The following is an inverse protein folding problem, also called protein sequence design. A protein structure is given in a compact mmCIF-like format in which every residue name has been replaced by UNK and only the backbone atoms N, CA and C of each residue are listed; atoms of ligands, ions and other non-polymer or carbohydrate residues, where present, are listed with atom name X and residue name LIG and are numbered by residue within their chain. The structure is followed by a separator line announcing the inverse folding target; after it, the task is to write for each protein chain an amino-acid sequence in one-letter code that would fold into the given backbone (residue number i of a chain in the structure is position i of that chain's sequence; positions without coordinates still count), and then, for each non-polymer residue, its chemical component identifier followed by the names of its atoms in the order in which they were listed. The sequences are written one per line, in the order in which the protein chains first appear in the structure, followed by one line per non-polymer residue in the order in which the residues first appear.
data_IF_274012745683
#
_entry.id   IF_274012745683
#
_cell.length_a   1.000
_cell.length_b   1.000
_cell.length_c   1.000
_cell.angle_alpha   90.00
_cell.angle_beta   90.00
_cell.angle_gamma   90.00
#
_symmetry.space_group_name_H-M   'P 1'
#
loop_
_entity.id
_entity.type
_entity.pdbx_description
1 polymer ?
#
# COMPACT_ATOMS: atom_id res chain seq x y z
N UNK A 1 1.98 -56.58 -29.98
CA UNK A 1 1.84 -55.24 -29.89
C UNK A 1 1.31 -55.74 -28.49
N UNK A 2 1.89 -55.09 -27.77
CA UNK A 2 0.73 -55.22 -26.11
C UNK A 2 0.69 -53.76 -25.51
N UNK A 3 -0.94 -53.30 -25.34
CA UNK A 3 -0.99 -52.27 -24.92
C UNK A 3 -0.68 -52.07 -23.00
N UNK A 4 0.25 -51.61 -22.39
CA UNK A 4 0.14 -51.95 -21.07
C UNK A 4 -0.89 -50.33 -20.53
N UNK A 5 -1.35 -51.18 -19.72
CA UNK A 5 -2.45 -49.83 -19.05
C UNK A 5 -1.48 -49.39 -18.10
N UNK A 6 -0.79 -48.50 -17.23
CA UNK A 6 -0.50 -48.32 -16.19
C UNK A 6 -0.87 -47.32 -15.06
N UNK A 7 -1.51 -47.92 -13.67
CA UNK A 7 -2.48 -47.29 -13.28
C UNK A 7 -2.08 -45.78 -12.86
N UNK A 8 -3.27 -44.99 -12.07
CA UNK A 8 -4.05 -44.02 -11.30
C UNK A 8 -2.97 -43.98 -10.32
N UNK A 9 -2.17 -42.58 -10.06
CA UNK A 9 -1.42 -42.23 -8.83
C UNK A 9 -2.66 -41.34 -8.09
N UNK A 10 -2.96 -41.46 -7.16
CA UNK A 10 -3.93 -40.71 -6.47
C UNK A 10 -3.00 -39.78 -5.58
N UNK A 11 -2.82 -38.52 -5.63
CA UNK A 11 -2.07 -37.93 -5.29
C UNK A 11 -3.11 -37.76 -3.81
N UNK A 12 -3.69 -37.71 -2.75
CA UNK A 12 -4.34 -37.37 -1.80
C UNK A 12 -3.72 -35.89 -1.16
N UNK A 13 -4.35 -34.77 -1.50
CA UNK A 13 -3.82 -33.41 -1.37
C UNK A 13 -4.73 -33.28 0.12
N UNK A 14 -3.78 -32.87 1.28
CA UNK A 14 -4.56 -32.98 2.22
C UNK A 14 -4.49 -31.29 2.93
N UNK A 15 -5.56 -31.00 2.47
CA UNK A 15 -6.00 -29.25 2.52
C UNK A 15 -5.81 -28.90 4.37
N UNK A 16 -4.68 -28.62 4.55
CA UNK A 16 -4.74 -27.86 6.03
C UNK A 16 -4.77 -26.68 5.97
N UNK A 17 -6.07 -26.42 6.42
CA UNK A 17 -6.72 -25.18 6.70
C UNK A 17 -5.86 -24.31 8.02
N UNK A 18 -5.31 -23.74 7.84
CA UNK A 18 -4.31 -22.49 8.44
C UNK A 18 -5.15 -21.02 8.65
N UNK A 19 -5.83 -21.40 10.06
CA UNK A 19 -6.36 -20.05 10.55
C UNK A 19 -6.04 -18.53 10.47
N UNK A 20 -6.36 -18.04 9.91
CA UNK A 20 -5.46 -16.78 9.73
C UNK A 20 -6.22 -15.57 11.23
N UNK A 21 -5.96 -15.91 12.12
CA UNK A 21 -6.00 -15.19 13.57
C UNK A 21 -5.50 -13.92 12.80
N UNK A 22 -6.79 -13.00 13.25
CA UNK A 22 -6.26 -11.34 12.87
C UNK A 22 -5.51 -10.62 13.90
N UNK A 23 -4.05 -10.56 14.21
CA UNK A 23 -3.55 -9.75 14.99
C UNK A 23 -3.59 -8.40 15.13
N UNK A 24 -4.53 -8.37 16.24
CA UNK A 24 -4.80 -7.08 17.07
C UNK A 24 -3.72 -6.02 17.59
N UNK A 25 -2.18 -5.47 17.32
CA UNK A 25 -1.54 -5.17 17.54
C UNK A 25 -1.42 -3.47 16.77
N UNK A 26 -2.12 -2.50 17.06
CA UNK A 26 -2.02 -1.38 16.66
C UNK A 26 -1.50 -0.07 17.98
N UNK A 27 0.11 -0.35 18.38
CA UNK A 27 -0.34 0.54 19.42
C UNK A 27 1.41 1.01 19.55
N UNK A 28 2.26 1.09 18.90
CA UNK A 28 3.89 1.06 19.24
C UNK A 28 5.03 2.34 18.24
N UNK A 29 5.17 3.11 18.61
CA UNK A 29 6.30 4.30 18.02
C UNK A 29 6.98 3.81 16.69
N UNK A 30 6.98 4.63 15.95
CA UNK A 30 7.96 5.00 15.15
C UNK A 30 8.26 6.66 15.31
N UNK A 31 9.17 6.69 16.26
CA UNK A 31 10.42 7.42 16.48
C UNK A 31 11.41 7.44 15.21
N UNK A 32 11.43 9.04 14.56
CA UNK A 32 12.36 9.18 13.84
C UNK A 32 13.84 9.56 14.25
N UNK A 33 14.46 8.64 14.14
CA UNK A 33 15.89 8.74 14.67
C UNK A 33 16.42 8.97 13.44
N UNK A 34 17.27 10.01 13.21
CA UNK A 34 18.21 10.32 12.25
C UNK A 34 19.27 9.75 12.60
N UNK A 35 20.22 9.26 11.66
CA UNK A 35 21.52 8.08 11.60
C UNK A 35 22.54 9.56 12.45
N UNK A 36 23.41 9.19 13.27
CA UNK A 36 24.54 10.03 13.65
C UNK A 36 25.50 10.15 12.78
N UNK A 37 25.86 11.36 12.09
CA UNK A 37 27.40 11.22 11.18
C UNK A 37 28.57 11.14 12.04
N UNK A 38 29.04 9.50 12.24
CA UNK A 38 30.20 8.71 12.46
C UNK A 38 31.48 9.93 11.64
N UNK A 39 31.81 10.97 12.58
CA UNK A 39 32.93 11.63 11.36
C UNK A 39 33.83 10.59 11.80
N UNK A 40 34.61 10.54 10.41
CA UNK A 40 35.86 9.75 10.65
C UNK A 40 37.20 10.24 11.27
N UNK A 41 37.39 9.47 11.80
CA UNK A 41 38.62 9.92 13.02
C UNK A 41 40.18 10.19 12.23
N UNK A 42 40.53 11.61 12.18
CA UNK A 42 41.90 12.08 11.92
C UNK A 42 42.97 11.03 11.95
N UNK A 43 43.83 10.64 10.97
CA UNK A 43 44.95 9.95 11.00
C UNK A 43 46.00 10.57 11.70
N UNK A 44 46.93 9.33 12.50
CA UNK A 44 47.32 10.17 13.88
C UNK A 44 48.63 10.41 12.99
N UNK A 45 49.22 11.82 13.27
CA UNK A 45 50.45 12.44 12.89
C UNK A 45 51.58 11.57 13.52
N UNK A 46 52.73 10.89 12.19
CA UNK A 46 53.72 9.97 13.15
C UNK A 46 54.93 11.66 13.40
N UNK A 47 54.66 11.38 14.30
CA UNK A 47 55.95 11.96 15.60
C UNK A 47 57.41 11.71 15.12
N UNK A 48 58.16 12.13 13.94
CA UNK A 48 59.51 12.16 13.86
C UNK A 48 60.28 12.70 15.17
N UNK A 49 60.77 11.61 15.53
CA UNK A 49 61.69 11.74 17.07
C UNK A 49 63.04 12.07 16.49
N UNK A 50 63.48 13.04 16.17
CA UNK A 50 65.34 13.40 15.87
C UNK A 50 65.74 13.20 17.09
N UNK A 51 66.43 11.77 17.12
CA UNK A 51 67.29 11.62 18.15
C UNK A 51 68.74 12.31 18.22
N UNK A 52 68.39 13.77 18.46
CA UNK A 52 69.98 14.37 18.42
C UNK A 52 70.93 13.85 19.78
N UNK A 53 71.40 13.18 19.25
CA UNK A 53 72.72 12.46 19.95
C UNK A 53 73.92 12.91 19.54
N UNK A 54 74.04 13.13 21.01
CA UNK A 54 75.59 13.90 21.26
C UNK A 54 76.95 13.11 20.81
N UNK A 55 77.82 13.20 20.22
CA UNK A 55 79.07 12.82 19.90
C UNK A 55 80.18 14.29 20.13
N UNK A 56 80.92 13.72 20.89
CA UNK A 56 81.70 14.55 21.90
C UNK A 56 83.51 14.33 21.38
N UNK A 57 83.87 15.03 20.77
CA UNK A 57 85.00 14.69 20.71
C UNK A 57 85.98 15.84 19.87
N UNK A 58 86.68 16.21 21.13
CA UNK A 58 88.07 17.10 21.14
C UNK A 58 89.03 15.78 21.29
N UNK A 59 89.97 15.56 20.66
CA UNK A 59 91.49 16.43 21.57
C UNK A 59 92.43 16.81 20.16
N UNK A 60 93.73 17.73 20.23
CA UNK A 60 94.97 17.42 19.99
C UNK A 60 95.50 18.34 18.97
N UNK A 61 96.43 19.47 20.32
CA UNK A 61 97.27 20.15 19.82
C UNK A 61 98.62 19.18 20.21
N UNK A 62 100.25 18.96 20.00
CA UNK A 62 100.89 20.43 19.54
C UNK A 62 102.05 20.18 18.37
N UNK A 63 102.58 19.82 17.75
CA UNK A 63 103.64 21.01 18.20
C UNK A 63 104.66 21.72 17.13
N UNK A 64 105.49 22.97 17.61
CA UNK A 64 106.72 23.35 17.15
C UNK A 64 107.89 22.69 17.64
N UNK A 65 109.18 22.79 17.54
CA UNK A 65 110.25 23.66 16.80
C UNK A 65 111.42 23.18 16.03
N UNK A 66 112.48 23.61 16.20
CA UNK A 66 113.47 24.52 15.50
C UNK A 66 114.36 24.15 14.44
N UNK A 67 115.07 24.88 14.01
CA UNK A 67 116.93 25.14 13.24
C UNK A 67 117.15 25.52 12.14
N UNK A 68 118.04 26.71 12.00
CA UNK A 68 118.77 27.06 10.99
C UNK A 68 120.07 26.47 11.11
N UNK A 69 120.88 26.69 10.14
CA UNK A 69 121.31 27.53 9.08
C UNK A 69 121.88 26.95 7.45
N UNK A 70 122.27 27.35 6.71
CA UNK A 70 123.16 27.20 5.36
C UNK A 70 123.10 28.12 4.59
N UNK A 71 123.97 28.80 4.11
CA UNK A 71 124.30 30.11 2.47
C UNK A 71 124.57 29.06 1.38
N UNK A 72 124.24 29.53 0.70
CA UNK A 72 125.38 29.31 -0.51
C UNK A 72 125.14 30.78 -1.42
N UNK A 73 126.25 31.28 -1.50
CA UNK A 73 126.14 32.67 -2.22
C UNK A 73 126.27 32.17 -4.06
N UNK A 74 125.19 32.39 -4.64
CA UNK A 74 125.19 32.93 -6.34
C UNK A 74 124.44 33.99 -6.78
N UNK A 75 125.62 34.35 -7.62
CA UNK A 75 125.46 35.43 -8.81
C UNK A 75 124.30 36.21 -9.00
N UNK A 76 124.84 37.74 -9.53
CA UNK A 76 124.07 38.54 -9.60
C UNK A 76 122.69 38.28 -10.86
N UNK A 77 123.12 37.60 -11.84
CA UNK A 77 122.31 36.92 -13.08
C UNK A 77 120.90 35.88 -12.46
N UNK A 78 121.10 35.77 -11.60
CA UNK A 78 119.98 34.84 -10.92
C UNK A 78 118.90 35.81 -10.02
N UNK A 79 118.83 37.09 -10.27
CA UNK A 79 118.19 38.00 -9.38
C UNK A 79 116.79 38.28 -10.49
N UNK A 80 117.46 38.12 -12.03
CA UNK A 80 115.92 38.20 -13.02
C UNK A 80 115.44 37.34 -13.24
N UNK A 81 115.65 35.75 -12.95
CA UNK A 81 115.52 34.84 -12.42
C UNK A 81 114.76 34.21 -11.21
N UNK A 82 114.77 35.11 -10.15
CA UNK A 82 114.70 35.02 -9.10
C UNK A 82 113.10 35.96 -8.87
N UNK A 83 113.50 36.85 -9.65
CA UNK A 83 112.07 37.86 -9.75
C UNK A 83 111.21 37.74 -10.48
N UNK A 84 111.63 36.93 -11.65
CA UNK A 84 110.85 36.09 -12.76
C UNK A 84 109.95 34.98 -12.08
N UNK A 85 110.61 33.75 -11.19
CA UNK A 85 110.58 32.90 -10.28
C UNK A 85 109.52 33.19 -9.36
N UNK A 86 109.88 34.60 -8.19
CA UNK A 86 108.89 35.12 -7.72
C UNK A 86 107.60 35.67 -8.50
N UNK A 87 107.73 36.07 -9.74
CA UNK A 87 106.13 36.98 -10.23
C UNK A 87 105.43 35.43 -10.86
N UNK A 88 105.92 34.39 -11.24
CA UNK A 88 105.35 33.06 -11.64
C UNK A 88 105.01 32.60 -10.73
N UNK A 89 105.57 32.38 -8.94
CA UNK A 89 104.70 32.23 -7.96
C UNK A 89 103.57 32.91 -7.52
N UNK A 90 103.89 35.02 -7.54
CA UNK A 90 102.81 35.08 -7.31
C UNK A 90 101.82 35.40 -8.10
N UNK A 91 101.87 35.38 -9.81
CA UNK A 91 100.94 35.02 -10.74
C UNK A 91 100.15 33.56 -10.17
N UNK A 92 100.85 32.52 -9.95
CA UNK A 92 100.29 30.89 -9.56
C UNK A 92 99.52 31.34 -8.42
N UNK A 93 100.29 31.84 -7.27
CA UNK A 93 98.71 32.46 -6.51
C UNK A 93 97.71 32.90 -6.69
N UNK A 94 97.92 34.28 -6.57
CA UNK A 94 96.75 34.96 -7.33
C UNK A 94 95.59 34.17 -8.25
N UNK A 95 96.09 33.19 -9.17
CA UNK A 95 95.19 32.54 -9.69
C UNK A 95 94.57 31.54 -9.46
N UNK A 96 95.22 30.82 -8.33
CA UNK A 96 95.01 29.79 -7.44
C UNK A 96 93.90 30.89 -6.32
N UNK A 97 94.23 31.95 -5.54
CA UNK A 97 93.14 32.79 -5.18
C UNK A 97 92.06 33.10 -5.59
N UNK A 98 91.97 33.59 -7.18
CA UNK A 98 91.10 33.60 -7.85
C UNK A 98 90.01 32.76 -8.27
N UNK A 99 90.30 30.69 -8.19
CA UNK A 99 89.92 29.73 -8.69
C UNK A 99 89.46 29.42 -6.72
N UNK A 100 89.87 30.08 -5.87
CA UNK A 100 89.12 29.43 -4.50
C UNK A 100 88.54 30.37 -4.47
N UNK A 101 88.35 31.71 -4.89
CA UNK A 101 86.96 32.76 -4.72
C UNK A 101 85.56 31.89 -5.41
N UNK A 102 86.18 31.94 -6.93
CA UNK A 102 85.02 31.51 -7.92
C UNK A 102 84.39 30.11 -6.93
N UNK A 103 85.94 28.98 -6.70
CA UNK A 103 84.73 27.74 -5.78
C UNK A 103 84.31 28.00 -4.57
N UNK A 104 84.43 29.02 -4.17
CA UNK A 104 83.37 29.08 -2.58
C UNK A 104 82.23 30.11 -3.17
N UNK A 105 82.00 30.78 -4.01
CA UNK A 105 80.76 31.49 -4.60
C UNK A 105 80.15 30.40 -5.41
N UNK A 106 80.68 29.24 -5.89
CA UNK A 106 79.97 28.16 -6.60
C UNK A 106 79.77 27.42 -5.57
N UNK A 107 80.24 26.94 -4.46
CA UNK A 107 80.07 26.21 -2.98
C UNK A 107 78.92 26.66 -2.17
N UNK A 108 78.80 28.10 -2.11
CA UNK A 108 77.76 29.73 -1.57
C UNK A 108 76.53 28.42 -2.55
N UNK A 109 76.74 28.83 -3.91
CA UNK A 109 75.69 28.48 -4.85
C UNK A 109 74.82 27.29 -4.72
N UNK A 110 75.65 26.07 -4.56
CA UNK A 110 75.04 24.88 -4.15
C UNK A 110 75.03 24.83 -2.64
N UNK A 111 75.28 25.62 -1.85
CA UNK A 111 74.27 25.37 -0.60
C UNK A 111 72.77 26.03 -0.52
N UNK A 112 73.10 26.79 -1.44
CA UNK A 112 71.64 27.57 -1.32
C UNK A 112 70.62 26.52 -2.22
N UNK A 113 70.92 25.89 -3.77
CA UNK A 113 70.35 24.51 -4.13
C UNK A 113 69.67 23.59 -3.42
N UNK A 114 70.98 22.88 -2.30
CA UNK A 114 70.42 22.00 -1.29
C UNK A 114 68.83 21.91 -0.72
N UNK A 115 68.35 23.25 -0.07
CA UNK A 115 66.84 23.07 0.53
C UNK A 115 66.27 22.98 -0.80
N UNK A 116 66.16 23.66 -1.74
CA UNK A 116 65.77 23.46 -3.26
C UNK A 116 65.31 21.79 -3.82
N UNK A 117 66.36 21.18 -3.74
CA UNK A 117 66.34 19.71 -4.22
C UNK A 117 65.47 19.08 -3.09
N UNK A 118 65.77 19.16 -1.58
CA UNK A 118 64.84 18.48 -0.60
C UNK A 118 63.28 19.19 -0.75
N UNK A 119 63.09 19.80 -1.21
CA UNK A 119 61.91 20.52 -1.43
C UNK A 119 61.34 19.46 -2.95
N UNK A 120 61.84 19.45 -3.85
CA UNK A 120 61.96 18.70 -5.05
C UNK A 120 61.68 16.95 -4.86
N UNK A 121 62.33 16.90 -3.51
CA UNK A 121 62.23 15.46 -3.06
C UNK A 121 60.70 15.08 -2.24
N UNK A 122 60.50 15.90 -1.78
CA UNK A 122 59.35 16.28 -0.98
C UNK A 122 57.90 16.23 -1.70
N UNK A 123 58.63 16.85 -2.64
CA UNK A 123 57.25 17.23 -3.66
C UNK A 123 56.51 15.87 -4.62
N UNK A 124 57.92 15.31 -4.92
CA UNK A 124 57.66 13.36 -5.52
C UNK A 124 57.28 12.78 -4.65
N UNK A 125 57.77 12.60 -3.45
CA UNK A 125 56.90 11.83 -2.51
C UNK A 125 55.86 12.30 -1.94
N UNK A 126 55.03 13.32 -1.69
CA UNK A 126 53.76 13.97 -2.10
C UNK A 126 52.69 13.24 -3.58
N UNK A 127 53.48 13.62 -4.60
CA UNK A 127 52.80 13.37 -5.86
C UNK A 127 52.31 11.90 -5.73
N UNK A 128 53.68 11.11 -5.41
CA UNK A 128 53.16 9.50 -5.20
C UNK A 128 51.93 9.46 -4.01
N UNK A 129 52.52 9.61 -3.36
CA UNK A 129 51.35 9.74 -2.12
C UNK A 129 49.70 9.97 -2.47
N UNK A 130 50.03 11.41 -3.46
CA UNK A 130 48.32 11.69 -3.92
C UNK A 130 47.86 11.05 -5.24
N UNK A 131 48.83 10.39 -5.87
CA UNK A 131 48.39 9.23 -7.38
C UNK A 131 47.95 8.15 -6.33
N UNK A 132 49.03 7.70 -5.40
CA UNK A 132 48.38 6.32 -4.58
C UNK A 132 46.69 6.39 -3.68
N UNK A 133 46.53 7.46 -3.63
CA UNK A 133 44.94 7.69 -2.86
C UNK A 133 43.77 8.48 -3.60
N UNK A 134 44.35 8.50 -5.28
CA UNK A 134 43.56 8.66 -6.33
C UNK A 134 43.33 6.92 -6.43
N UNK A 135 43.88 6.17 -7.04
CA UNK A 135 43.85 4.77 -7.30
C UNK A 135 43.29 3.84 -6.50
N UNK A 136 43.06 4.34 -5.32
CA UNK A 136 42.30 3.86 -4.00
C UNK A 136 40.61 4.50 -3.81
N UNK A 137 40.40 5.88 -3.91
CA UNK A 137 39.61 6.21 -3.93
C UNK A 137 38.64 5.74 -5.57
N UNK A 138 39.36 5.81 -7.10
CA UNK A 138 38.56 4.74 -7.66
C UNK A 138 38.29 3.43 -7.79
N UNK A 139 39.31 2.72 -7.09
CA UNK A 139 38.71 1.65 -6.49
C UNK A 139 37.66 1.16 -5.82
N UNK A 140 37.70 2.03 -4.85
CA UNK A 140 36.48 2.15 -3.42
C UNK A 140 35.37 2.79 -4.78
N UNK A 141 35.13 3.54 -5.76
CA UNK A 141 34.28 3.95 -6.19
C UNK A 141 33.40 3.16 -7.22
N UNK A 142 34.55 2.30 -7.90
CA UNK A 142 34.51 0.82 -8.61
C UNK A 142 33.59 -0.17 -7.90
N UNK A 143 33.91 0.00 -6.53
CA UNK A 143 33.02 -1.38 -5.81
C UNK A 143 31.80 -1.04 -5.30
N UNK A 144 31.57 0.42 -5.05
CA UNK A 144 30.75 0.97 -4.70
C UNK A 144 29.08 0.71 -5.96
N UNK A 145 29.88 1.26 -6.95
CA UNK A 145 28.78 1.27 -8.08
C UNK A 145 28.47 -0.33 -8.26
N UNK A 146 29.35 -1.34 -8.71
CA UNK A 146 29.20 -2.45 -8.58
C UNK A 146 28.39 -3.07 -7.88
N UNK A 147 28.60 -2.89 -6.13
CA UNK A 147 27.59 -2.96 -5.43
C UNK A 147 26.05 -2.57 -5.91
N UNK A 148 26.14 -1.01 -5.77
CA UNK A 148 24.73 -0.46 -6.61
C UNK A 148 23.87 -1.06 -7.59
N UNK A 149 25.38 -1.31 -8.54
CA UNK A 149 24.22 -2.11 -9.52
C UNK A 149 23.78 -3.26 -9.31
N UNK A 150 24.61 -4.17 -8.34
CA UNK A 150 24.07 -5.52 -7.67
C UNK A 150 22.65 -5.69 -7.17
N UNK A 151 22.74 -4.70 -6.32
CA UNK A 151 21.57 -4.21 -5.44
C UNK A 151 20.32 -3.89 -6.22
N UNK A 152 20.39 -2.97 -7.12
CA UNK A 152 19.20 -2.09 -7.76
C UNK A 152 18.92 -3.29 -9.01
N UNK A 153 19.80 -3.91 -9.58
CA UNK A 153 19.48 -5.48 -10.47
C UNK A 153 18.53 -6.84 -9.95
N UNK A 154 18.90 -7.20 -8.51
CA UNK A 154 18.18 -7.66 -7.67
C UNK A 154 17.16 -7.58 -6.80
N UNK A 155 16.62 -6.27 -6.74
CA UNK A 155 15.43 -4.99 -6.38
C UNK A 155 14.71 -5.65 -7.99
N UNK A 156 14.66 -4.61 -8.80
CA UNK A 156 13.86 -4.83 -9.86
C UNK A 156 13.53 -5.97 -10.38
N UNK A 157 14.55 -7.46 -10.78
CA UNK A 157 14.29 -9.01 -10.31
C UNK A 157 13.42 -9.22 -9.82
N UNK A 158 13.44 -9.04 -8.53
CA UNK A 158 12.43 -9.35 -7.71
C UNK A 158 10.74 -8.61 -7.75
N UNK A 159 10.75 -7.44 -8.17
CA UNK A 159 9.98 -7.06 -8.38
C UNK A 159 9.22 -6.75 -9.27
N UNK A 160 9.90 -6.82 -10.39
CA UNK A 160 9.15 -7.63 -11.66
C UNK A 160 8.76 -8.85 -11.84
N UNK A 161 9.33 -10.05 -11.04
CA UNK A 161 8.58 -11.12 -10.49
C UNK A 161 7.63 -11.35 -10.37
N UNK A 162 7.45 -10.61 -8.97
CA UNK A 162 6.12 -10.45 -8.09
C UNK A 162 4.79 -10.32 -9.33
N UNK A 163 5.29 -9.06 -9.69
CA UNK A 163 4.48 -8.54 -10.40
C UNK A 163 4.01 -9.34 -12.07
N UNK A 164 5.00 -9.87 -12.16
CA UNK A 164 4.29 -11.19 -13.56
C UNK A 164 3.32 -12.38 -12.55
N UNK A 165 4.01 -12.97 -11.52
CA UNK A 165 3.29 -13.71 -10.64
C UNK A 165 2.09 -13.29 -10.42
N UNK A 166 1.94 -11.71 -10.53
CA UNK A 166 0.45 -11.50 -9.86
C UNK A 166 -0.55 -11.20 -10.47
N UNK A 167 -0.40 -10.92 -11.80
CA UNK A 167 -0.79 -10.90 -13.41
C UNK A 167 -1.05 -12.28 -13.81
N UNK A 168 -0.10 -13.42 -13.98
CA UNK A 168 -0.72 -14.70 -14.02
C UNK A 168 -1.32 -15.36 -13.37
N UNK A 169 -1.04 -15.26 -11.72
CA UNK A 169 -2.23 -15.82 -10.49
C UNK A 169 -4.02 -14.91 -11.20
N UNK A 170 -3.73 -14.08 -11.06
CA UNK A 170 -5.40 -12.98 -11.90
C UNK A 170 -5.92 -13.69 -12.79
N UNK A 171 -5.03 -14.32 -13.67
CA UNK A 171 -5.04 -14.53 -15.19
C UNK A 171 -5.55 -16.20 -15.04
N UNK A 172 -4.90 -16.95 -14.20
CA UNK A 172 -5.45 -18.36 -13.57
C UNK A 172 -6.87 -18.30 -13.26
N UNK A 173 -6.87 -17.60 -11.90
CA UNK A 173 -8.25 -17.28 -11.59
C UNK A 173 -9.10 -17.12 -12.58
N UNK A 174 -9.45 -15.93 -12.98
CA UNK A 174 -10.47 -15.33 -14.58
C UNK A 174 -10.83 -17.06 -14.98
N UNK A 175 -9.53 -17.67 -15.59
CA UNK A 175 -9.68 -18.72 -16.57
C UNK A 175 -10.12 -19.97 -15.57
N UNK A 176 -10.26 -20.08 -14.47
CA UNK A 176 -10.74 -21.04 -13.45
C UNK A 176 -12.00 -21.17 -13.27
N UNK A 177 -12.26 -19.30 -12.78
CA UNK A 177 -13.62 -19.31 -12.65
C UNK A 177 -14.53 -19.90 -14.06
N UNK A 178 -13.71 -19.36 -15.12
CA UNK A 178 -14.94 -19.25 -16.24
C UNK A 178 -15.03 -20.95 -16.58
N UNK A 179 -14.42 -21.91 -16.25
CA UNK A 179 -14.04 -23.26 -16.63
C UNK A 179 -14.67 -23.67 -15.47
N UNK A 180 -14.54 -23.19 -14.50
CA UNK A 180 -15.67 -23.65 -13.41
C UNK A 180 -17.33 -23.67 -13.47
N UNK A 181 -17.62 -22.25 -13.58
CA UNK A 181 -19.08 -22.12 -14.16
C UNK A 181 -19.23 -22.73 -15.51
N UNK A 182 -18.35 -22.68 -16.75
CA UNK A 182 -18.88 -23.98 -17.89
C UNK A 182 -19.07 -25.58 -17.16
N UNK A 183 -18.34 -25.73 -16.18
CA UNK A 183 -18.73 -26.81 -15.81
C UNK A 183 -19.92 -26.78 -14.65
N UNK A 184 -20.18 -26.32 -14.31
CA UNK A 184 -21.68 -26.06 -13.04
C UNK A 184 -22.63 -25.59 -14.25
N UNK A 185 -22.24 -25.59 -15.39
CA UNK A 185 -23.85 -25.24 -16.33
C UNK A 185 -23.69 -26.36 -16.54
N UNK A 186 -22.70 -27.56 -16.88
CA UNK A 186 -23.05 -29.03 -17.75
C UNK A 186 -23.27 -29.91 -16.48
N UNK A 187 -23.08 -29.80 -15.51
CA UNK A 187 -22.98 -30.80 -14.31
C UNK A 187 -24.49 -30.14 -13.65
N UNK A 188 -25.21 -29.03 -13.76
CA UNK A 188 -25.94 -28.51 -13.10
C UNK A 188 -27.38 -28.89 -14.37
N UNK A 189 -28.25 -29.30 -14.48
CA UNK A 189 -29.58 -29.63 -15.34
C UNK A 189 -30.20 -28.32 -15.23
N UNK A 190 -30.68 -27.72 -16.26
CA UNK A 190 -31.45 -25.97 -16.14
C UNK A 190 -32.85 -26.38 -15.24
N UNK A 191 -33.33 -27.69 -15.24
CA UNK A 191 -34.44 -28.16 -14.77
C UNK A 191 -34.46 -28.58 -13.01
N UNK A 192 -33.37 -28.89 -12.54
CA UNK A 192 -33.22 -29.02 -11.63
C UNK A 192 -32.83 -27.68 -10.80
N UNK A 193 -32.69 -26.46 -11.46
CA UNK A 193 -32.55 -25.13 -11.06
C UNK A 193 -33.76 -24.79 -11.21
N UNK A 194 -35.03 -24.94 -12.10
CA UNK A 194 -36.37 -24.81 -12.32
C UNK A 194 -37.11 -25.16 -10.55
N UNK A 195 -36.69 -26.27 -10.22
CA UNK A 195 -37.09 -27.31 -9.55
C UNK A 195 -36.78 -26.51 -7.92
N UNK A 196 -35.88 -26.36 -8.13
CA UNK A 196 -35.02 -25.36 -6.78
C UNK A 196 -35.87 -24.14 -6.67
N UNK A 197 -35.62 -23.82 -7.52
CA UNK A 197 -36.85 -22.39 -7.64
C UNK A 197 -37.86 -22.39 -7.59
N UNK A 198 -38.86 -23.36 -7.87
CA UNK A 198 -39.91 -23.63 -7.62
C UNK A 198 -40.32 -23.85 -5.46
N UNK A 199 -39.72 -24.96 -5.69
CA UNK A 199 -40.00 -25.29 -4.54
C UNK A 199 -39.11 -24.02 -3.22
N UNK A 200 -38.26 -23.09 -3.26
CA UNK A 200 -37.96 -21.63 -2.58
C UNK A 200 -39.34 -21.43 -2.09
N UNK A 201 -40.24 -20.61 -4.00
CA UNK A 201 -41.48 -20.28 -4.13
C UNK A 201 -42.30 -20.88 -2.80
N UNK A 202 -42.45 -21.98 -2.92
CA UNK A 202 -43.25 -23.08 -2.09
C UNK A 202 -42.88 -22.72 -0.98
N UNK A 203 -42.25 -22.59 -0.58
CA UNK A 203 -41.60 -22.57 0.85
C UNK A 203 -42.13 -20.75 1.48
N UNK A 204 -41.33 -20.44 0.41
CA UNK A 204 -41.63 -19.15 1.03
C UNK A 204 -42.87 -18.45 1.02
N UNK A 205 -43.86 -19.40 -0.21
CA UNK A 205 -45.42 -18.94 -0.20
C UNK A 205 -46.07 -19.73 1.19
N UNK A 206 -45.61 -20.92 1.68
CA UNK A 206 -46.56 -21.48 2.95
C UNK A 206 -45.51 -20.68 4.11
N UNK A 207 -44.66 -20.00 4.45
CA UNK A 207 -43.98 -19.12 5.47
C UNK A 207 -44.98 -17.66 5.45
N UNK A 208 -45.28 -17.28 4.36
CA UNK A 208 -45.94 -16.12 4.40
C UNK A 208 -47.86 -16.44 4.57
N UNK A 209 -48.06 -17.63 4.10
CA UNK A 209 -49.47 -18.08 4.88
C UNK A 209 -49.85 -18.52 6.39
N UNK A 210 -48.72 -19.15 6.51
CA UNK A 210 -48.16 -19.21 7.99
C UNK A 210 -48.44 -17.88 8.99
N UNK A 211 -47.79 -16.81 8.46
CA UNK A 211 -47.50 -15.72 9.48
C UNK A 211 -48.95 -15.04 8.83
N UNK A 212 -49.58 -14.81 8.02
CA UNK A 212 -50.92 -14.19 7.93
C UNK A 212 -51.49 -15.06 8.81
N UNK A 213 -52.10 -16.26 8.72
CA UNK A 213 -52.99 -17.05 9.51
C UNK A 213 -52.50 -16.81 10.80
N UNK A 214 -51.39 -16.38 11.56
CA UNK A 214 -51.13 -15.60 12.71
C UNK A 214 -51.37 -14.61 12.70
N UNK A 215 -50.96 -13.65 12.10
CA UNK A 215 -51.43 -12.17 12.20
C UNK A 215 -52.96 -12.06 12.27
N UNK A 216 -53.50 -13.16 11.49
CA UNK A 216 -55.33 -12.52 11.35
C UNK A 216 -56.03 -13.22 12.80
N UNK A 217 -55.05 -14.60 13.44
CA UNK A 217 -55.40 -14.84 14.50
C UNK A 217 -55.30 -14.04 15.36
N UNK A 218 -54.11 -13.42 15.65
CA UNK A 218 -54.06 -11.91 16.60
C UNK A 218 -55.17 -10.73 16.50
N UNK A 219 -55.01 -10.47 15.17
CA UNK A 219 -55.84 -9.12 14.67
C UNK A 219 -57.62 -9.01 14.93
N UNK A 220 -57.53 -10.64 14.76
CA UNK A 220 -59.17 -11.03 15.67
C UNK A 220 -59.32 -11.11 17.22
N UNK A 221 -58.48 -11.31 17.77
CA UNK A 221 -58.67 -10.82 19.19
C UNK A 221 -58.27 -9.44 19.82
N UNK A 222 -58.02 -8.72 19.35
CA UNK A 222 -57.66 -7.32 19.78
C UNK A 222 -59.15 -6.62 19.92
N UNK A 223 -58.77 -5.67 21.29
CA UNK A 223 -60.28 -4.80 21.45
C UNK A 223 -60.31 -3.61 21.02
N UNK A 224 -61.01 -3.25 19.92
CA UNK A 224 -60.83 -1.89 19.52
C UNK A 224 -61.04 -0.87 20.59
N UNK A 225 -61.90 -1.19 21.78
CA UNK A 225 -62.43 -0.11 22.90
C UNK A 225 -61.02 0.75 22.91
N UNK A 226 -59.83 -0.19 22.99
CA UNK A 226 -58.86 0.52 23.84
C UNK A 226 -57.96 1.20 22.97
N UNK A 227 -57.87 1.05 21.32
CA UNK A 227 -57.45 2.03 19.81
C UNK A 227 -56.11 1.51 20.17
N UNK A 228 -55.28 1.29 20.74
CA UNK A 228 -53.83 1.18 21.16
C UNK A 228 -53.23 -0.02 20.54
N UNK A 229 -53.86 -0.85 20.44
CA UNK A 229 -53.48 -2.20 20.67
C UNK A 229 -52.75 -2.77 19.22
N UNK A 230 -51.26 -3.04 19.03
CA UNK A 230 -51.06 -2.88 17.62
C UNK A 230 -51.21 -3.98 16.59
N UNK A 231 -51.84 -3.58 15.42
CA UNK A 231 -51.78 -4.50 14.08
C UNK A 231 -50.93 -5.42 13.73
N UNK A 232 -51.19 -6.44 13.99
CA UNK A 232 -49.88 -7.59 13.23
C UNK A 232 -49.68 -7.37 11.44
N UNK A 233 -48.80 -6.69 10.98
CA UNK A 233 -48.86 -6.93 9.48
C UNK A 233 -48.71 -7.87 8.54
N UNK A 234 -49.80 -8.09 8.25
CA UNK A 234 -49.91 -9.21 7.15
C UNK A 234 -48.75 -8.94 5.64
N UNK A 235 -48.06 -10.16 5.43
CA UNK A 235 -47.34 -9.87 4.48
C UNK A 235 -47.92 -10.21 3.19
N UNK A 236 -47.88 -9.36 2.10
CA UNK A 236 -48.15 -9.29 0.80
C UNK A 236 -48.17 -10.83 0.09
N UNK A 237 -49.28 -11.00 -0.58
CA UNK A 237 -49.53 -12.00 -1.65
C UNK A 237 -48.15 -12.04 -2.35
N UNK A 238 -47.56 -13.47 -3.17
CA UNK A 238 -46.42 -13.58 -3.88
C UNK A 238 -46.91 -12.81 -5.21
N UNK A 239 -47.09 -12.14 -5.70
CA UNK A 239 -47.43 -11.66 -7.08
C UNK A 239 -46.65 -12.88 -7.97
N UNK A 240 -48.03 -13.64 -8.52
CA UNK A 240 -47.88 -14.35 -9.51
C UNK A 240 -47.50 -13.94 -10.83
N UNK A 241 -46.59 -13.42 -10.81
CA UNK A 241 -45.48 -13.19 -11.89
C UNK A 241 -46.56 -12.38 -13.32
N UNK A 242 -47.43 -11.25 -12.82
CA UNK A 242 -47.68 -10.82 -13.64
C UNK A 242 -47.14 -10.37 -15.30
N UNK A 243 -47.69 -10.99 -15.68
CA UNK A 243 -46.62 -10.37 -17.15
C UNK A 243 -46.37 -8.93 -17.65
N UNK A 244 -46.92 -7.89 -16.85
CA UNK A 244 -47.29 -6.84 -17.02
C UNK A 244 -46.00 -6.21 -15.85
N UNK A 245 -45.22 -6.18 -15.07
CA UNK A 245 -44.32 -5.68 -14.53
C UNK A 245 -42.76 -6.28 -14.96
N UNK A 246 -43.01 -6.66 -16.17
CA UNK A 246 -41.62 -7.08 -16.97
C UNK A 246 -41.17 -5.70 -18.30
N UNK A 247 -41.63 -4.64 -17.90
CA UNK A 247 -41.14 -3.38 -18.64
C UNK A 247 -40.05 -3.18 -17.67
N UNK A 248 -38.82 -2.92 -18.31
CA UNK A 248 -37.50 -2.93 -18.03
C UNK A 248 -37.65 -1.55 -17.86
N UNK A 249 -37.03 -1.01 -16.30
CA UNK A 249 -36.89 -0.05 -15.85
C UNK A 249 -35.45 0.59 -16.47
N UNK A 250 -35.05 1.57 -17.41
CA UNK A 250 -34.09 1.63 -18.07
C UNK A 250 -32.57 2.18 -17.44
N UNK A 251 -32.77 1.96 -16.28
CA UNK A 251 -31.88 2.66 -15.40
C UNK A 251 -30.54 1.77 -14.50
N UNK A 252 -30.94 0.52 -14.62
CA UNK A 252 -30.01 -0.64 -14.00
C UNK A 252 -28.74 -1.02 -15.08
N UNK A 253 -27.55 -1.08 -14.59
CA UNK A 253 -26.57 -1.00 -15.29
C UNK A 253 -26.02 -2.67 -15.88
N UNK A 254 -26.02 -3.00 -17.21
CA UNK A 254 -26.01 -4.45 -17.67
C UNK A 254 -24.90 -4.91 -17.37
N UNK A 255 -24.47 -5.92 -15.90
CA UNK A 255 -23.23 -6.36 -15.95
C UNK A 255 -23.74 -7.53 -14.76
N UNK A 256 -24.71 -8.04 -14.67
CA UNK A 256 -25.34 -8.78 -13.63
C UNK A 256 -24.97 -10.37 -14.22
N UNK A 257 -24.09 -11.28 -14.14
CA UNK A 257 -24.30 -12.35 -14.47
C UNK A 257 -25.47 -13.19 -14.57
N UNK A 258 -25.82 -14.89 -15.61
CA UNK A 258 -27.39 -15.15 -15.10
C UNK A 258 -27.27 -16.07 -14.73
N UNK A 259 -26.18 -16.29 -13.13
CA UNK A 259 -26.22 -16.81 -12.14
C UNK A 259 -26.99 -15.99 -11.15
N UNK A 260 -27.20 -14.65 -11.36
CA UNK A 260 -28.15 -13.98 -10.18
C UNK A 260 -29.06 -13.77 -10.08
N UNK A 261 -29.55 -14.35 -11.29
CA UNK A 261 -31.45 -14.04 -11.71
C UNK A 261 -31.69 -15.35 -10.50
N UNK A 262 -31.10 -16.59 -10.11
CA UNK A 262 -32.09 -16.71 -9.03
C UNK A 262 -31.99 -16.51 -7.96
N UNK A 263 -31.88 -15.25 -7.18
CA UNK A 263 -30.70 -15.46 -5.97
C UNK A 263 -31.78 -14.77 -5.21
N UNK A 264 -32.20 -13.55 -5.47
CA UNK A 264 -33.32 -12.71 -4.79
C UNK A 264 -34.59 -13.03 -4.98
N UNK A 265 -35.47 -14.32 -4.40
CA UNK A 265 -36.50 -14.29 -3.86
C UNK A 265 -36.74 -13.82 -2.67
N UNK A 266 -36.47 -13.12 -2.61
CA UNK A 266 -36.55 -11.75 -1.07
C UNK A 266 -37.95 -11.93 -0.64
N UNK A 267 -37.99 -12.48 0.82
CA UNK A 267 -39.18 -12.66 2.07
C UNK A 267 -40.21 -11.47 1.43
N UNK A 268 -41.71 -11.79 0.95
CA UNK A 268 -42.32 -10.85 1.01
C UNK A 268 -42.69 -9.97 2.09
N UNK A 269 -42.34 -8.48 2.03
CA UNK A 269 -41.98 -7.15 2.95
C UNK A 269 -44.03 -6.88 2.95
N UNK A 270 -44.70 -6.61 4.43
CA UNK A 270 -45.62 -6.24 4.49
C UNK A 270 -45.58 -4.79 3.45
N UNK A 271 -47.11 -4.05 3.42
CA UNK A 271 -47.22 -2.95 2.31
C UNK A 271 -46.91 -1.72 3.29
N UNK A 272 -46.08 -0.90 3.00
CA UNK A 272 -45.21 0.01 3.51
C UNK A 272 -46.63 1.26 4.29
N UNK A 273 -47.54 0.81 3.42
CA UNK A 273 -48.93 1.29 4.33
C UNK A 273 -49.76 0.63 5.20
N UNK A 274 -49.00 -0.21 6.32
CA UNK A 274 -49.54 -1.03 6.32
C UNK A 274 -49.47 -0.33 8.43
N UNK A 275 -51.05 0.07 8.37
CA UNK A 275 -51.19 0.93 9.67
C UNK A 275 -50.70 0.01 10.72
N UNK A 276 -50.43 1.09 12.04
CA UNK A 276 -49.26 0.68 12.92
C UNK A 276 -50.88 -0.13 14.08
N UNK A 277 -51.83 0.51 14.06
CA UNK A 277 -52.66 0.59 15.15
C UNK A 277 -54.05 0.51 14.04
N UNK A 278 -55.44 0.34 14.78
CA UNK A 278 -56.50 0.95 14.20
C UNK A 278 -57.09 2.06 14.36
N UNK A 279 -56.25 3.10 15.20
CA UNK A 279 -56.89 4.54 15.16
C UNK A 279 -56.21 4.73 13.38
N UNK A 280 -54.83 4.90 13.50
CA UNK A 280 -54.43 4.94 11.89
C UNK A 280 -54.79 4.07 10.93
N UNK A 281 -55.40 3.37 10.93
CA UNK A 281 -56.09 2.33 10.14
C UNK A 281 -57.53 3.36 9.97
N UNK A 282 -58.33 4.00 10.39
CA UNK A 282 -59.14 4.73 10.14
C UNK A 282 -59.12 6.30 10.03
N UNK A 283 -58.12 7.09 10.08
CA UNK A 283 -57.49 7.91 9.82
C UNK A 283 -56.80 8.07 8.44
N UNK A 284 -56.49 6.72 7.93
CA UNK A 284 -56.22 7.00 6.28
C UNK A 284 -57.16 7.72 4.99
N UNK A 285 -56.42 8.16 4.36
CA UNK A 285 -56.66 9.29 2.95
C UNK A 285 -57.23 7.68 2.38
N UNK A 286 -58.64 8.36 1.78
CA UNK A 286 -59.31 7.36 0.94
C UNK A 286 -58.33 6.79 -0.34
N UNK A 287 -57.20 7.73 -1.14
CA UNK A 287 -56.10 6.77 -1.62
C UNK A 287 -55.33 5.96 -0.99
N UNK A 288 -55.13 6.02 0.38
CA UNK A 288 -53.95 5.26 0.88
C UNK A 288 -55.04 3.73 1.21
N UNK A 289 -55.92 3.67 1.69
CA UNK A 289 -57.27 2.92 1.79
C UNK A 289 -57.56 1.98 0.10
N UNK A 290 -57.72 2.66 -1.13
CA UNK A 290 -57.24 2.53 -1.92
C UNK A 290 -56.43 1.12 -2.07
N UNK A 291 -55.19 1.99 -2.10
CA UNK A 291 -53.87 1.30 -2.33
C UNK A 291 -53.67 0.36 -1.26
N UNK A 292 -53.84 -0.09 -0.41
CA UNK A 292 -54.16 -0.85 0.90
C UNK A 292 -54.76 -2.12 -0.07
N UNK A 293 -55.70 -2.06 -0.72
CA UNK A 293 -56.32 -2.64 -0.89
C UNK A 293 -55.68 -3.58 -2.42
N UNK A 294 -55.51 -2.52 -3.23
CA UNK A 294 -54.31 -3.05 -4.47
C UNK A 294 -53.32 -3.76 -3.96
N UNK A 295 -52.66 -3.44 -2.90
CA UNK A 295 -51.01 -3.84 -2.11
C UNK A 295 -51.45 -5.68 -2.12
N UNK A 296 -52.54 -5.86 -1.40
CA UNK A 296 -52.71 -7.07 -0.67
C UNK A 296 -53.93 -7.88 -1.79
N UNK A 297 -54.01 -7.43 -3.54
CA UNK A 297 -54.40 -8.20 -4.20
C UNK A 297 -56.00 -8.46 -4.12
N UNK A 298 -57.00 -7.55 -3.26
CA UNK A 298 -58.30 -7.48 -2.83
C UNK A 298 -59.31 -6.54 -4.43
N UNK A 299 -59.87 -7.52 -4.97
CA UNK A 299 -60.53 -6.46 -5.78
C UNK A 299 -61.17 -4.93 -5.11
N UNK A 300 -60.62 -4.19 -5.88
CA UNK A 300 -61.53 -3.05 -5.60
C UNK A 300 -63.26 -2.96 -6.30
N UNK A 301 -64.06 -2.71 -5.30
CA UNK A 301 -65.54 -2.43 -5.63
C UNK A 301 -65.85 -1.08 -6.50
N UNK A 302 -66.05 -1.21 -7.64
CA UNK A 302 -66.42 -0.70 -8.93
C UNK A 302 -66.76 0.62 -7.26
N UNK A 303 -66.17 2.08 -8.09
CA UNK A 303 -66.84 3.19 -7.66
C UNK A 303 -68.31 3.36 -8.29
N UNK A 304 -69.38 3.81 -7.14
CA UNK A 304 -70.93 3.87 -7.81
C UNK A 304 -70.85 5.13 -8.93
N UNK A 305 -71.31 4.92 -9.70
CA UNK A 305 -71.40 5.88 -11.03
C UNK A 305 -72.22 6.96 -10.33
N UNK A 306 -71.28 8.16 -9.96
CA UNK A 306 -71.57 9.47 -10.09
C UNK A 306 -72.27 9.88 -8.66
N UNK A 307 -70.87 10.73 -8.35
CA UNK A 307 -70.95 11.99 -8.14
C UNK A 307 -71.11 13.08 -6.59
N UNK A 308 -72.04 11.95 -6.01
CA UNK A 308 -72.17 12.98 -4.43
C UNK A 308 -70.34 13.23 -3.61
N UNK A 309 -70.69 14.20 -3.33
CA UNK A 309 -69.45 14.44 -2.36
C UNK A 309 -68.90 13.55 -1.15
N UNK A 310 -69.87 13.10 -0.93
CA UNK A 310 -69.81 12.01 0.23
C UNK A 310 -69.54 10.44 -0.38
N UNK A 311 -69.15 10.22 -1.86
CA UNK A 311 -69.32 9.36 -2.39
C UNK A 311 -67.53 8.54 -2.04
N UNK A 312 -66.39 9.42 -1.67
CA UNK A 312 -65.24 9.50 -1.39
C UNK A 312 -65.21 8.64 0.06
N UNK A 313 -65.86 9.20 0.86
CA UNK A 313 -66.00 8.75 2.52
C UNK A 313 -66.86 7.01 2.30
N UNK A 314 -67.54 6.88 1.27
CA UNK A 314 -68.39 5.39 1.57
C UNK A 314 -67.45 4.87 0.28
N UNK A 315 -66.73 5.11 -0.20
CA UNK A 315 -65.52 3.93 -0.90
C UNK A 315 -64.31 4.14 -0.02
N UNK A 316 -63.95 4.79 1.02
CA UNK A 316 -63.15 4.92 2.07
C UNK A 316 -63.59 3.74 2.91
N UNK A 317 -64.61 3.72 3.38
CA UNK A 317 -64.76 2.68 4.50
C UNK A 317 -65.36 1.49 3.36
N UNK A 318 -65.91 1.40 2.60
CA UNK A 318 -66.08 0.25 1.82
C UNK A 318 -64.78 -0.77 1.60
N UNK A 319 -63.31 -0.27 1.32
CA UNK A 319 -62.34 -0.53 1.11
C UNK A 319 -61.37 -0.83 2.61
N UNK A 320 -61.96 -0.01 3.57
CA UNK A 320 -61.65 -0.28 4.95
C UNK A 320 -62.09 -1.57 5.34
N UNK A 321 -63.13 -1.42 5.14
CA UNK A 321 -64.15 -2.83 5.87
C UNK A 321 -63.64 -4.26 5.13
N UNK A 322 -63.62 -4.09 4.13
CA UNK A 322 -62.76 -5.36 2.81
C UNK A 322 -61.70 -5.85 3.26
N UNK A 323 -60.54 -4.54 3.66
CA UNK A 323 -59.15 -4.92 4.63
C UNK A 323 -59.60 -5.59 5.39
N UNK A 324 -60.09 -4.81 6.72
CA UNK A 324 -60.48 -5.49 7.78
C UNK A 324 -61.23 -6.96 8.12
N UNK A 325 -61.97 -7.42 7.13
CA UNK A 325 -62.26 -8.36 7.01
C UNK A 325 -60.83 -9.51 6.26
N UNK A 326 -60.07 -8.91 5.44
CA UNK A 326 -58.99 -9.78 5.02
C UNK A 326 -58.14 -9.82 6.23
N UNK A 327 -57.07 -8.73 7.04
CA UNK A 327 -56.84 -9.37 7.93
C UNK A 327 -57.36 -10.16 9.26
N UNK A 328 -58.63 -10.17 9.50
CA UNK A 328 -59.22 -11.06 10.06
C UNK A 328 -60.00 -10.39 11.36
N UNK A 329 -59.86 -9.02 11.28
CA UNK A 329 -60.29 -7.77 12.75
C UNK A 329 -61.91 -8.53 12.38
N UNK A 330 -62.68 -8.51 13.26
CA UNK A 330 -64.07 -9.24 13.70
C UNK A 330 -65.17 -7.56 13.67
N UNK A 331 -64.91 -6.25 12.84
CA UNK A 331 -65.30 -5.10 12.95
C UNK A 331 -65.60 -4.69 11.71
N UNK A 332 -66.69 -3.89 11.54
CA UNK A 332 -66.93 -3.11 10.50
C UNK A 332 -67.31 -1.92 11.21
N UNK A 333 -66.70 -0.98 10.36
CA UNK A 333 -66.76 0.99 10.05
C UNK A 333 -68.25 0.85 9.20
N UNK A 334 -69.60 1.30 10.37
CA UNK A 334 -70.77 1.70 10.20
C UNK A 334 -70.76 3.40 9.80
N UNK A 335 -71.14 3.72 8.68
CA UNK A 335 -71.40 4.98 8.38
C UNK A 335 -72.58 6.29 9.17
N UNK A 336 -72.14 6.62 9.98
CA UNK A 336 -72.81 7.79 10.95
C UNK A 336 -73.65 8.46 10.25
N UNK A 337 -74.61 8.82 10.12
CA UNK A 337 -76.02 9.69 9.46
C UNK A 337 -75.89 10.35 10.44
N UNK A 338 -75.59 10.99 11.72
CA UNK A 338 -75.45 11.81 12.47
C UNK A 338 -73.89 12.71 12.69
N UNK A 339 -72.95 11.85 11.87
CA UNK A 339 -71.50 12.65 12.22
C UNK A 339 -70.55 12.18 11.21
N UNK A 340 -70.48 12.82 10.34
CA UNK A 340 -69.59 12.26 8.54
C UNK A 340 -68.46 12.03 9.43
N UNK A 341 -67.76 12.98 10.67
CA UNK A 341 -66.52 13.21 10.58
C UNK A 341 -66.08 11.75 12.11
N UNK A 342 -66.88 11.06 12.14
CA UNK A 342 -66.51 10.06 13.25
C UNK A 342 -67.62 8.53 12.58
N UNK A 343 -66.72 7.34 12.22
CA UNK A 343 -67.22 6.04 12.01
C UNK A 343 -67.66 5.94 13.02
N UNK A 344 -69.09 4.88 12.91
CA UNK A 344 -69.11 4.04 13.94
C UNK A 344 -68.45 3.10 14.16
N UNK A 345 -67.57 1.99 15.02
CA UNK A 345 -67.05 0.52 15.13
C UNK A 345 -67.88 -0.31 15.42
N UNK A 346 -68.35 -1.08 15.12
CA UNK A 346 -69.12 -2.15 15.76
C UNK A 346 -68.94 -3.60 15.35
N UNK A 347 -68.60 -4.48 16.13
CA UNK A 347 -67.93 -6.06 16.27
C UNK A 347 -69.08 -6.43 15.24
N UNK A 348 -68.35 -7.05 14.47
CA UNK A 348 -69.02 -7.94 12.96
C UNK A 348 -69.56 -9.38 13.48
N UNK A 349 -70.90 -9.48 13.74
CA UNK A 349 -71.31 -10.91 14.37
C UNK A 349 -71.55 -11.66 12.76
N UNK A 350 -70.54 -12.51 12.44
CA UNK A 350 -70.27 -13.65 11.17
C UNK A 350 -70.42 -14.88 11.61
#
# INVERSE_FOLDING_TARGET
MVFGFMNGSQRTSATKFASSDTDSQMGEHTGFLTPKSSRPSSPARPGLIINTEANKASPQKPPSPPLTPAEPSIDSSVQDHMDNYRSSIQSTLNTLGITFTVLGEQAAKYSELGPAIDAGQKLSAISKELNAQYDRQDDALRNMKERLSTMYRGELARNLNAHVENRVQAKIAERVQEKVREQLLKQVPASLGQEITSHKRQVLQIQTTLHNSEARRHNALLHIQDGSELLRPLRRPFEQASPASLLPTPNSSPKSSPASALESLEPPTPSPFFPIDVAHLIDLSPTEARKLVIDYGLDLEKPPRAGGPDSAFHEKNSNLNRFLAHIGAPYQLLHNATSPATPLITRATW
#
